data_IF_663374044600
#
_entry.id   IF_663374044600
#
_cell.length_a   1.000
_cell.length_b   1.000
_cell.length_c   1.000
_cell.angle_alpha   90.00
_cell.angle_beta   90.00
_cell.angle_gamma   90.00
#
_symmetry.space_group_name_H-M   'P 1'
#
loop_
_entity.id
_entity.type
_entity.pdbx_description
1 polymer ?
#
# COMPACT_ATOMS: atom_id res chain seq x y z
N UNK A 1 -28.34 -10.13 -4.40
CA UNK A 1 -27.09 -9.55 -5.16
C UNK A 1 -26.17 -9.09 -5.26
N UNK A 2 -24.93 -9.67 -5.56
CA UNK A 2 -23.60 -9.27 -5.24
C UNK A 2 -23.87 -7.79 -5.77
N UNK A 3 -22.79 -6.78 -4.22
CA UNK A 3 -22.64 -5.44 -4.97
C UNK A 3 -21.55 -5.71 -5.77
N UNK A 4 -22.07 -5.12 -7.33
CA UNK A 4 -20.64 -5.07 -8.13
C UNK A 4 -19.82 -4.06 -7.63
N UNK A 5 -18.64 -4.56 -7.46
CA UNK A 5 -17.72 -3.97 -7.02
C UNK A 5 -16.98 -2.72 -7.98
N UNK A 6 -17.14 -3.33 -9.35
CA UNK A 6 -16.78 -2.56 -10.23
C UNK A 6 -17.41 -1.57 -10.81
N UNK A 7 -16.85 -0.33 -11.01
CA UNK A 7 -17.69 1.15 -11.57
C UNK A 7 -18.07 0.86 -13.14
N UNK A 8 -19.39 0.76 -13.72
CA UNK A 8 -19.64 0.55 -14.74
C UNK A 8 -20.37 1.99 -15.09
N UNK A 9 -19.91 2.68 -16.64
CA UNK A 9 -20.33 3.61 -17.23
C UNK A 9 -20.90 3.17 -18.57
N UNK A 10 -21.75 4.30 -18.99
CA UNK A 10 -22.02 3.80 -20.72
C UNK A 10 -22.22 5.27 -21.24
N UNK A 11 -21.51 5.53 -22.66
CA UNK A 11 -21.85 6.75 -23.08
C UNK A 11 -22.32 6.38 -24.44
N UNK A 12 -22.89 7.46 -25.31
CA UNK A 12 -23.60 7.50 -26.38
C UNK A 12 -22.80 7.58 -27.57
N UNK A 13 -23.11 7.96 -28.91
CA UNK A 13 -22.05 8.10 -30.00
C UNK A 13 -21.34 9.44 -29.93
N UNK A 14 -22.15 10.35 -28.88
CA UNK A 14 -21.50 11.85 -29.05
C UNK A 14 -20.90 11.80 -27.52
N UNK A 15 -20.46 10.79 -27.04
CA UNK A 15 -19.78 10.84 -26.10
C UNK A 15 -20.55 11.31 -24.40
N UNK A 16 -22.24 11.00 -24.44
CA UNK A 16 -22.41 11.59 -23.38
C UNK A 16 -23.17 10.58 -22.24
N UNK A 17 -22.88 10.79 -21.14
CA UNK A 17 -23.25 10.12 -20.15
C UNK A 17 -24.42 9.23 -20.63
N UNK A 18 -24.88 7.92 -20.53
CA UNK A 18 -26.23 7.44 -20.35
C UNK A 18 -26.30 6.57 -18.77
N UNK A 19 -25.23 5.90 -18.64
CA UNK A 19 -26.14 5.52 -17.48
C UNK A 19 -24.49 5.48 -16.59
N UNK A 20 -24.84 5.02 -15.22
CA UNK A 20 -23.31 4.72 -14.27
C UNK A 20 -24.25 4.19 -13.51
N UNK A 21 -23.49 3.06 -12.58
CA UNK A 21 -24.17 2.28 -11.74
C UNK A 21 -23.21 3.19 -10.11
N UNK A 22 -23.64 2.72 -9.16
CA UNK A 22 -23.47 3.13 -7.57
C UNK A 22 -21.88 3.07 -7.68
N UNK A 23 -21.34 2.19 -7.78
CA UNK A 23 -19.89 1.97 -7.58
C UNK A 23 -18.66 2.65 -8.49
N UNK A 24 -19.67 3.39 -9.39
CA UNK A 24 -18.79 4.19 -10.21
C UNK A 24 -19.16 5.82 -9.73
N UNK A 25 -19.80 6.17 -8.96
CA UNK A 25 -19.98 7.11 -8.10
C UNK A 25 -19.04 7.01 -6.77
N UNK A 26 -18.81 5.76 -6.24
CA UNK A 26 -18.01 5.76 -5.02
C UNK A 26 -17.09 5.55 -5.50
N UNK A 27 -16.51 4.77 -6.44
CA UNK A 27 -15.07 4.91 -6.84
C UNK A 27 -14.29 6.20 -7.56
N UNK A 28 -14.98 7.01 -7.92
CA UNK A 28 -14.80 8.09 -8.64
C UNK A 28 -15.31 9.73 -7.16
N UNK A 29 -15.62 9.08 -6.16
CA UNK A 29 -16.03 9.95 -5.05
C UNK A 29 -16.66 11.28 -5.80
N UNK A 30 -17.89 11.09 -6.83
CA UNK A 30 -18.73 11.61 -7.66
C UNK A 30 -19.59 11.09 -8.02
N UNK A 31 -21.22 11.91 -7.32
CA UNK A 31 -22.55 11.67 -7.65
C UNK A 31 -22.57 11.52 -9.83
N UNK A 32 -22.40 10.76 -10.19
CA UNK A 32 -22.53 10.68 -11.75
C UNK A 32 -23.82 10.60 -12.10
N UNK A 33 -24.31 10.34 -11.37
CA UNK A 33 -25.94 10.61 -11.68
C UNK A 33 -26.78 11.76 -12.05
N UNK A 34 -26.20 13.10 -11.54
CA UNK A 34 -26.28 14.58 -11.60
C UNK A 34 -25.94 14.78 -13.52
N UNK A 35 -24.43 13.77 -13.87
CA UNK A 35 -24.11 14.24 -15.34
C UNK A 35 -25.02 13.58 -15.98
N UNK A 36 -25.92 12.37 -16.22
CA UNK A 36 -26.67 11.56 -17.29
C UNK A 36 -27.14 12.91 -18.28
N UNK A 37 -27.18 12.51 -19.29
CA UNK A 37 -27.50 13.21 -20.89
C UNK A 37 -26.19 14.15 -20.86
N UNK A 38 -25.44 14.58 -20.32
CA UNK A 38 -24.25 15.54 -20.34
C UNK A 38 -23.19 15.11 -21.02
N UNK A 39 -22.27 15.73 -21.53
CA UNK A 39 -21.12 15.47 -22.49
C UNK A 39 -19.97 15.35 -21.22
N UNK A 40 -19.01 14.53 -21.74
CA UNK A 40 -17.82 13.92 -20.49
C UNK A 40 -16.88 15.46 -20.89
N UNK A 41 -16.43 16.11 -21.66
CA UNK A 41 -15.76 17.92 -21.87
C UNK A 41 -16.82 18.32 -20.82
N UNK A 42 -18.13 18.77 -20.57
CA UNK A 42 -18.91 19.78 -19.23
C UNK A 42 -18.84 19.19 -18.22
N UNK A 43 -18.80 17.59 -18.36
CA UNK A 43 -18.38 16.97 -16.79
C UNK A 43 -16.95 16.75 -16.38
N UNK A 44 -16.09 16.93 -17.28
CA UNK A 44 -14.59 18.02 -16.95
C UNK A 44 -14.64 19.45 -15.54
N UNK A 45 -15.10 20.05 -16.78
CA UNK A 45 -15.61 21.60 -16.36
C UNK A 45 -16.02 21.60 -15.18
N UNK A 46 -17.03 20.74 -14.93
CA UNK A 46 -17.72 20.65 -13.42
C UNK A 46 -17.40 19.96 -12.24
N UNK A 47 -16.27 18.90 -12.87
CA UNK A 47 -15.50 18.24 -11.95
C UNK A 47 -14.13 17.88 -12.51
N UNK A 48 -13.32 18.89 -12.11
CA UNK A 48 -11.55 18.87 -12.46
C UNK A 48 -10.88 17.67 -11.67
N UNK A 49 -11.23 17.24 -11.31
CA UNK A 49 -10.45 15.96 -10.84
C UNK A 49 -10.88 15.11 -11.47
N UNK A 50 -11.55 14.75 -12.63
CA UNK A 50 -12.25 13.57 -13.67
C UNK A 50 -10.99 14.12 -14.87
N UNK A 51 -10.77 15.21 -15.10
CA UNK A 51 -9.86 15.64 -16.58
C UNK A 51 -8.94 14.74 -16.76
N UNK A 52 -7.72 13.93 -15.18
CA UNK A 52 -7.03 13.07 -16.30
C UNK A 52 -7.56 11.51 -16.55
N UNK A 53 -8.31 11.22 -16.01
CA UNK A 53 -9.62 10.15 -16.25
C UNK A 53 -9.85 9.41 -17.45
N UNK A 54 -10.65 11.16 -17.73
CA UNK A 54 -11.10 11.07 -19.07
C UNK A 54 -9.89 11.51 -20.05
N UNK A 55 -9.38 12.55 -19.91
CA UNK A 55 -7.84 12.62 -21.64
C UNK A 55 -7.32 11.39 -21.17
N UNK A 56 -7.17 10.33 -20.19
CA UNK A 56 -6.86 8.97 -20.59
C UNK A 56 -7.28 8.36 -21.70
N UNK A 57 -8.76 7.96 -21.12
CA UNK A 57 -9.71 6.84 -22.12
C UNK A 57 -9.96 7.92 -23.29
N UNK A 58 -10.43 9.08 -23.33
CA UNK A 58 -10.41 9.96 -24.29
C UNK A 58 -9.83 9.43 -25.84
N UNK A 59 -8.81 9.31 -26.32
CA UNK A 59 -8.20 8.70 -27.58
C UNK A 59 -8.99 7.25 -27.78
N UNK A 60 -9.11 6.32 -26.76
CA UNK A 60 -9.47 4.89 -26.48
C UNK A 60 -11.31 5.00 -27.21
N UNK A 61 -11.93 6.13 -27.18
CA UNK A 61 -13.06 5.69 -26.82
C UNK A 61 -13.37 6.78 -28.48
N UNK A 62 -12.15 7.04 -28.93
CA UNK A 62 -11.98 7.57 -30.63
C UNK A 62 -11.97 7.13 -31.68
N UNK A 63 -10.77 6.07 -31.13
CA UNK A 63 -10.26 5.47 -32.08
C UNK A 63 -10.53 3.68 -32.10
N UNK A 64 -10.96 3.41 -31.36
CA UNK A 64 -11.13 2.10 -30.73
C UNK A 64 -12.75 1.29 -31.53
N UNK A 65 -12.29 0.40 -32.54
CA UNK A 65 -13.05 -0.28 -32.71
C UNK A 65 -13.15 -1.88 -31.96
N UNK A 66 -12.78 -2.11 -31.10
CA UNK A 66 -12.94 -3.33 -30.54
C UNK A 66 -12.40 -2.86 -28.67
N UNK A 67 -12.75 -3.84 -28.25
CA UNK A 67 -12.15 -3.87 -26.46
C UNK A 67 -10.99 -3.30 -26.17
N UNK A 68 -10.52 -2.24 -25.37
CA UNK A 68 -9.35 -1.86 -25.00
C UNK A 68 -9.34 -2.00 -23.32
N UNK A 69 -8.35 -2.18 -22.88
CA UNK A 69 -7.86 -2.48 -21.20
C UNK A 69 -6.88 -1.06 -20.99
N UNK A 70 -6.81 -0.49 -20.30
CA UNK A 70 -5.71 0.36 -19.64
C UNK A 70 -5.55 0.49 -18.39
N UNK A 71 -4.20 0.54 -17.56
CA UNK A 71 -4.20 1.05 -16.60
C UNK A 71 -3.88 2.50 -16.10
N UNK A 72 -4.53 3.18 -15.19
CA UNK A 72 -5.12 4.92 -15.32
C UNK A 72 -5.04 4.84 -14.02
N UNK A 73 -3.06 5.90 -13.66
CA UNK A 73 -2.80 6.38 -12.44
C UNK A 73 -4.08 7.63 -12.28
N UNK A 74 -5.20 7.95 -11.16
CA UNK A 74 -5.78 8.96 -11.19
C UNK A 74 -5.88 9.28 -10.26
N UNK A 75 -5.45 10.77 -9.96
CA UNK A 75 -5.99 12.00 -8.54
C UNK A 75 -7.34 12.20 -8.14
N UNK A 76 -7.99 11.50 -7.66
CA UNK A 76 -9.29 11.81 -7.04
C UNK A 76 -9.34 12.73 -5.29
N UNK A 77 -10.49 13.26 -5.00
CA UNK A 77 -10.52 13.63 -3.81
C UNK A 77 -10.05 13.04 -2.42
N UNK A 78 -10.01 11.69 -2.90
CA UNK A 78 -9.28 10.91 -1.25
C UNK A 78 -7.69 10.42 -2.05
N UNK A 79 -7.15 11.27 -2.64
CA UNK A 79 -5.84 10.89 -2.95
C UNK A 79 -5.25 10.60 -4.60
N UNK A 80 -3.87 9.31 -4.82
CA UNK A 80 -3.76 8.89 -5.81
C UNK A 80 -4.38 7.39 -5.94
N UNK A 81 -5.49 7.03 -6.69
CA UNK A 81 -5.50 5.29 -7.29
C UNK A 81 -4.79 5.21 -8.38
N UNK A 82 -5.27 3.96 -8.39
CA UNK A 82 -4.63 3.23 -9.61
C UNK A 82 -6.17 2.45 -10.21
N UNK A 83 -6.72 2.80 -11.25
CA UNK A 83 -8.10 2.32 -12.04
C UNK A 83 -7.51 1.42 -13.26
N UNK A 84 -8.34 0.09 -13.11
CA UNK A 84 -7.67 -0.37 -14.50
C UNK A 84 -9.19 -0.43 -15.02
N UNK A 85 -9.51 0.22 -15.90
CA UNK A 85 -9.95 0.71 -17.29
C UNK A 85 -10.04 -0.42 -18.26
N UNK A 86 -11.72 -0.80 -18.56
CA UNK A 86 -11.85 -1.52 -19.81
C UNK A 86 -13.06 -1.11 -20.46
N UNK A 87 -12.85 -1.08 -21.79
CA UNK A 87 -13.83 -0.31 -22.65
C UNK A 87 -14.30 -1.38 -23.69
N UNK A 88 -15.91 -1.28 -24.34
CA UNK A 88 -16.00 -1.96 -25.55
C UNK A 88 -16.67 -0.82 -26.05
N UNK A 89 -17.28 -0.82 -27.51
CA UNK A 89 -17.96 -0.19 -28.74
C UNK A 89 -19.12 -0.75 -28.47
N UNK A 90 -20.21 0.02 -28.03
CA UNK A 90 -22.01 -1.50 -28.38
C UNK A 90 -22.10 -1.00 -29.63
N UNK A 91 -22.77 -2.02 -30.10
CA UNK A 91 -23.24 -1.90 -31.85
C UNK A 91 -24.56 -1.07 -31.70
N UNK A 92 -24.92 -0.17 -32.39
CA UNK A 92 -26.39 -0.01 -32.92
C UNK A 92 -27.51 -0.88 -33.33
N UNK A 93 -28.93 -0.96 -33.40
CA UNK A 93 -29.59 -1.50 -34.05
C UNK A 93 -29.53 -1.89 -35.74
N UNK A 94 -28.59 -1.27 -36.24
CA UNK A 94 -27.95 -0.93 -37.99
C UNK A 94 -26.37 -1.14 -38.13
N UNK A 95 -26.34 -2.14 -37.09
CA UNK A 95 -24.59 -2.15 -36.95
C UNK A 95 -23.64 -1.32 -36.96
N UNK A 96 -24.24 -0.47 -37.03
CA UNK A 96 -23.01 0.90 -36.40
C UNK A 96 -22.75 1.06 -35.19
N UNK A 97 -21.71 2.53 -34.73
CA UNK A 97 -21.69 2.16 -33.23
C UNK A 97 -22.35 2.49 -32.29
N UNK A 98 -22.81 1.93 -31.63
CA UNK A 98 -23.63 2.76 -30.53
C UNK A 98 -23.18 3.72 -29.28
N UNK A 99 -22.46 3.75 -28.91
CA UNK A 99 -21.81 4.23 -28.35
C UNK A 99 -20.45 3.20 -27.10
N UNK A 100 -20.18 3.66 -26.13
CA UNK A 100 -19.13 2.37 -25.57
C UNK A 100 -19.78 1.89 -24.10
N UNK A 101 -19.13 1.21 -23.61
CA UNK A 101 -19.57 0.58 -22.29
C UNK A 101 -18.21 0.90 -21.61
N UNK A 102 -18.12 1.25 -20.20
CA UNK A 102 -16.78 1.61 -19.95
C UNK A 102 -16.75 0.98 -18.08
N UNK A 103 -15.92 0.06 -17.62
CA UNK A 103 -16.43 -0.50 -16.84
C UNK A 103 -14.61 -0.36 -16.30
N UNK A 104 -14.55 -0.24 -14.92
CA UNK A 104 -13.63 0.19 -14.09
C UNK A 104 -13.71 -0.43 -12.74
N UNK A 105 -12.67 -0.68 -12.02
CA UNK A 105 -11.84 -1.25 -11.22
C UNK A 105 -10.68 -0.51 -9.93
N UNK A 106 -10.70 0.03 -8.77
CA UNK A 106 -9.71 0.42 -8.03
C UNK A 106 -8.97 -0.76 -7.58
N UNK A 107 -8.16 -1.23 -8.77
CA UNK A 107 -6.70 -2.09 -7.90
C UNK A 107 -5.94 -1.17 -6.99
N UNK A 108 -5.79 -0.19 -6.41
CA UNK A 108 -4.79 0.51 -5.62
C UNK A 108 -4.31 -0.42 -4.96
N UNK A 109 -5.00 -0.96 -3.84
CA UNK A 109 -4.51 -1.72 -2.81
C UNK A 109 -4.09 -3.28 -3.23
N UNK A 110 -4.84 -3.57 -4.21
CA UNK A 110 -3.73 -4.66 -5.21
C UNK A 110 -2.60 -4.65 -5.50
N UNK A 111 -2.31 -3.77 -6.40
CA UNK A 111 -1.12 -3.16 -6.52
C UNK A 111 0.14 -2.56 -5.71
N UNK A 112 -0.68 -2.04 -4.56
CA UNK A 112 0.31 -1.79 -3.39
C UNK A 112 0.77 -2.95 -3.06
N UNK A 113 -0.31 -4.28 -2.23
CA UNK A 113 0.22 -5.59 -2.21
C UNK A 113 1.27 -6.02 -2.78
N UNK A 114 1.25 -6.25 -4.09
CA UNK A 114 2.12 -6.83 -4.95
C UNK A 114 2.99 -5.76 -4.87
N UNK A 115 3.79 -4.85 -4.78
CA UNK A 115 4.77 -4.07 -4.72
C UNK A 115 5.31 -4.53 -3.60
N UNK A 116 4.62 -4.45 -2.48
CA UNK A 116 4.74 -4.70 -1.19
C UNK A 116 5.58 -6.34 -0.70
N UNK A 117 4.92 -7.21 -1.13
CA UNK A 117 4.86 -8.86 -1.61
C UNK A 117 6.18 -8.93 -2.20
N UNK A 118 6.63 -8.37 -3.43
CA UNK A 118 7.80 -7.88 -3.95
C UNK A 118 8.95 -7.51 -3.89
N UNK A 119 8.75 -6.27 -2.50
CA UNK A 119 10.41 -5.39 -1.69
C UNK A 119 10.16 -5.87 -0.53
N UNK A 120 9.45 -7.21 -0.10
CA UNK A 120 9.53 -8.42 1.26
C UNK A 120 10.78 -8.92 0.51
N UNK A 121 10.11 -9.73 -0.95
CA UNK A 121 10.91 -10.86 -1.09
C UNK A 121 12.61 -10.33 -1.87
N UNK A 122 12.41 -9.23 -2.39
CA UNK A 122 14.08 -8.36 -2.52
C UNK A 122 14.80 -8.16 -1.39
N UNK A 123 14.28 -7.59 -0.34
CA UNK A 123 14.40 -7.51 1.11
C UNK A 123 15.38 -8.87 2.17
N UNK A 124 14.11 -9.84 1.73
CA UNK A 124 14.50 -10.59 2.22
C UNK A 124 16.26 -11.72 1.61
N UNK A 125 16.10 -11.49 0.22
CA UNK A 125 17.30 -11.90 -0.33
C UNK A 125 18.41 -11.32 -0.19
N UNK A 126 18.36 -9.74 -0.30
CA UNK A 126 19.51 -9.07 0.02
C UNK A 126 20.01 -9.41 1.64
N UNK A 127 19.45 -9.51 2.75
CA UNK A 127 19.23 -9.32 3.69
C UNK A 127 20.45 -11.23 4.26
N UNK A 128 19.89 -12.02 3.19
CA UNK A 128 20.62 -13.09 3.23
C UNK A 128 22.55 -12.87 2.66
N UNK A 129 22.60 -12.55 1.48
CA UNK A 129 23.36 -12.14 1.17
C UNK A 129 24.79 -11.16 1.54
N UNK A 130 24.12 -10.37 2.47
CA UNK A 130 24.66 -9.48 3.20
C UNK A 130 25.18 -10.65 4.78
N UNK A 131 24.29 -10.70 5.01
CA UNK A 131 25.10 -12.28 6.47
C UNK A 131 25.27 -12.80 6.11
N UNK A 132 26.14 -13.88 4.63
CA UNK A 132 26.90 -14.60 4.63
C UNK A 132 28.14 -14.51 4.27
N UNK A 133 28.55 -13.09 3.86
CA UNK A 133 30.16 -12.63 3.99
C UNK A 133 30.33 -12.19 5.28
N UNK A 134 29.52 -11.78 6.08
CA UNK A 134 29.57 -11.22 7.84
C UNK A 134 29.89 -12.14 8.85
N UNK A 135 29.61 -13.51 8.53
CA UNK A 135 30.13 -14.19 9.45
C UNK A 135 31.05 -14.98 9.27
N UNK A 136 31.54 -15.27 8.46
CA UNK A 136 33.08 -15.88 8.12
C UNK A 136 33.92 -14.82 8.85
N UNK A 137 34.18 -13.69 8.76
CA UNK A 137 34.13 -12.23 8.82
C UNK A 137 34.63 -11.82 10.23
N UNK A 138 33.29 -12.50 11.37
CA UNK A 138 33.45 -12.08 12.57
C UNK A 138 33.90 -13.27 12.97
N UNK A 139 34.04 -14.56 12.42
CA UNK A 139 34.85 -16.11 12.63
C UNK A 139 36.37 -15.84 12.53
N UNK A 140 36.81 -15.09 11.86
CA UNK A 140 37.81 -14.63 11.52
C UNK A 140 39.32 -13.78 12.61
N UNK A 141 37.86 -12.34 12.61
CA UNK A 141 38.49 -11.76 13.99
C UNK A 141 38.53 -12.35 14.95
N UNK A 142 37.31 -12.90 15.47
CA UNK A 142 37.03 -13.65 17.05
C UNK A 142 38.29 -14.87 16.75
N UNK A 143 38.50 -16.04 16.00
CA UNK A 143 39.68 -16.59 15.83
C UNK A 143 41.40 -15.84 16.10
N UNK A 144 41.26 -14.71 15.44
CA UNK A 144 42.30 -14.14 15.47
C UNK A 144 42.93 -13.40 17.02
N UNK A 145 41.63 -13.10 17.73
CA UNK A 145 41.79 -12.73 18.65
C UNK A 145 42.12 -13.57 19.92
N UNK A 146 41.34 -14.72 19.63
CA UNK A 146 41.54 -16.42 20.15
C UNK A 146 42.91 -17.05 20.32
N UNK A 147 43.45 -16.77 19.20
CA UNK A 147 44.86 -17.89 19.18
C UNK A 147 46.12 -16.67 19.63
N UNK A 148 45.61 -15.29 19.23
CA UNK A 148 47.13 -14.52 19.26
C UNK A 148 46.98 -13.57 20.36
N UNK A 149 46.04 -13.21 20.49
CA UNK A 149 46.12 -11.86 22.09
C UNK A 149 47.20 -12.73 23.40
N UNK A 150 47.34 -13.95 23.30
CA UNK A 150 47.64 -14.26 25.03
C UNK A 150 49.43 -14.04 24.53
N UNK A 151 49.57 -14.05 22.86
CA UNK A 151 50.97 -13.89 22.28
C UNK A 151 52.04 -12.75 22.51
N UNK A 152 51.28 -11.92 22.56
CA UNK A 152 51.76 -10.44 22.86
C UNK A 152 51.68 -10.08 23.78
N UNK A 153 52.79 -9.10 23.99
CA UNK A 153 52.81 -8.56 25.07
C UNK A 153 52.16 -7.38 25.25
N UNK A 154 51.95 -6.33 25.99
CA UNK A 154 50.96 -5.52 26.58
C UNK A 154 50.67 -4.59 25.54
N UNK A 155 51.48 -3.76 24.14
CA UNK A 155 50.93 -2.85 23.03
C UNK A 155 50.84 -3.49 22.51
N UNK A 156 51.09 -4.57 21.87
CA UNK A 156 50.80 -5.13 20.70
C UNK A 156 49.82 -5.88 21.15
N UNK A 157 49.25 -6.53 22.40
CA UNK A 157 48.26 -7.16 22.33
C UNK A 157 47.30 -6.23 22.42
N UNK A 158 47.08 -4.81 23.43
CA UNK A 158 46.39 -4.34 23.10
C UNK A 158 45.69 -3.88 21.80
N UNK A 159 46.56 -3.50 21.04
CA UNK A 159 46.57 -2.90 19.62
C UNK A 159 45.83 -4.26 18.51
N UNK A 160 45.78 -5.15 18.97
CA UNK A 160 45.19 -6.82 18.35
C UNK A 160 43.89 -6.82 18.87
N UNK A 161 43.91 -6.59 20.33
CA UNK A 161 42.30 -6.86 21.49
C UNK A 161 41.68 -5.60 20.78
N UNK A 162 42.06 -4.61 20.44
CA UNK A 162 41.14 -3.08 20.44
C UNK A 162 40.70 -3.14 18.58
N UNK A 163 41.47 -3.97 17.28
CA UNK A 163 41.25 -4.05 16.60
C UNK A 163 40.44 -5.17 15.79
N UNK A 164 40.32 -6.07 16.63
CA UNK A 164 39.71 -7.46 16.33
C UNK A 164 38.07 -7.24 17.29
N UNK A 165 38.10 -6.40 18.57
CA UNK A 165 36.92 -6.13 18.86
C UNK A 165 36.27 -5.20 18.47
N UNK A 166 36.42 -4.21 17.50
CA UNK A 166 36.23 -3.13 16.92
C UNK A 166 35.97 -3.74 15.83
N UNK A 167 36.08 -4.81 14.58
CA UNK A 167 35.88 -5.47 14.17
C UNK A 167 34.63 -6.27 14.40
N UNK A 168 34.35 -7.25 15.29
CA UNK A 168 33.09 -8.01 15.69
C UNK A 168 32.34 -6.95 15.90
N UNK A 169 32.57 -5.91 16.68
CA UNK A 169 31.14 -4.81 16.98
C UNK A 169 31.14 -3.95 15.76
N UNK A 170 31.47 -3.98 14.39
CA UNK A 170 31.10 -3.41 13.48
C UNK A 170 30.07 -4.62 12.77
N UNK A 171 30.14 -5.57 12.26
CA UNK A 171 29.89 -6.56 12.03
C UNK A 171 28.86 -7.17 12.41
N UNK A 172 28.78 -7.05 13.95
CA UNK A 172 27.44 -7.28 14.84
C UNK A 172 26.27 -5.92 14.83
N UNK A 173 26.79 -4.93 14.56
CA UNK A 173 25.87 -3.73 14.19
C UNK A 173 25.40 -3.79 12.93
N UNK A 174 26.05 -4.18 11.80
CA UNK A 174 25.59 -4.49 10.34
C UNK A 174 24.70 -5.26 10.41
N UNK A 175 24.80 -6.67 10.88
CA UNK A 175 23.85 -7.69 11.27
C UNK A 175 22.63 -7.33 11.78
N UNK A 176 22.51 -6.53 12.76
CA UNK A 176 21.03 -6.04 13.44
C UNK A 176 20.47 -4.86 12.82
N UNK A 177 21.33 -4.08 12.02
CA UNK A 177 20.71 -3.39 10.80
C UNK A 177 20.15 -3.93 9.38
N UNK A 178 20.65 -5.26 9.11
CA UNK A 178 19.96 -6.16 8.14
C UNK A 178 18.77 -6.77 8.85
N UNK A 179 18.77 -6.76 10.04
CA UNK A 179 17.82 -7.82 10.59
C UNK A 179 16.50 -6.84 10.85
N UNK A 180 16.94 -5.54 11.33
CA UNK A 180 15.85 -4.41 11.49
C UNK A 180 15.49 -4.40 9.79
N UNK A 181 16.13 -3.99 8.60
CA UNK A 181 15.85 -3.66 7.73
C UNK A 181 14.48 -5.28 6.80
N UNK A 182 15.02 -5.97 7.19
CA UNK A 182 14.28 -6.92 6.70
C UNK A 182 12.49 -7.41 8.04
N UNK A 183 13.07 -6.99 8.60
CA UNK A 183 11.62 -7.10 9.57
C UNK A 183 10.72 -5.84 8.87
N UNK A 184 11.55 -4.69 8.71
CA UNK A 184 10.74 -3.57 8.06
C UNK A 184 10.00 -3.74 6.86
N UNK A 185 10.82 -4.90 6.07
CA UNK A 185 10.48 -4.65 4.70
C UNK A 185 9.57 -5.53 4.47
N UNK A 186 8.64 -6.72 5.68
CA UNK A 186 7.96 -7.71 5.88
C UNK A 186 6.38 -6.94 5.94
N UNK A 187 5.78 -7.17 5.02
CA UNK A 187 4.08 -6.85 5.04
C UNK A 187 3.90 -7.23 6.36
N UNK A 188 3.26 -6.47 7.25
CA UNK A 188 2.85 -6.78 8.93
C UNK A 188 1.76 -7.78 8.56
N UNK A 189 1.47 -8.78 9.34
CA UNK A 189 1.05 -10.19 9.11
C UNK A 189 0.10 -9.87 10.42
N UNK A 190 -1.16 -9.38 9.68
CA UNK A 190 -2.09 -9.64 11.13
C UNK A 190 -2.32 -10.67 12.07
N UNK A 191 -1.77 -10.81 13.25
CA UNK A 191 -2.14 -11.97 14.43
C UNK A 191 -4.04 -11.11 14.90
N UNK A 192 -5.07 -11.53 14.15
CA UNK A 192 -6.18 -11.25 14.77
C UNK A 192 -6.42 -12.56 15.67
N UNK A 193 -6.89 -11.66 16.77
CA UNK A 193 -7.01 -12.08 18.16
C UNK A 193 -8.47 -11.65 18.51
N UNK A 194 -9.26 -12.36 19.34
CA UNK A 194 -10.63 -11.55 19.75
C UNK A 194 -10.28 -10.94 20.89
N UNK A 195 -10.59 -9.97 21.14
CA UNK A 195 -10.39 -9.14 22.22
C UNK A 195 -11.84 -8.03 22.67
N UNK A 196 -12.17 -8.30 23.53
CA UNK A 196 -13.17 -6.59 23.79
C UNK A 196 -12.31 -5.25 23.88
N UNK A 197 -13.16 -4.81 23.24
CA UNK A 197 -12.58 -3.28 22.81
C UNK A 197 -12.58 -2.34 24.01
N UNK A 198 -14.34 -2.40 25.46
CA UNK A 198 -14.01 -1.63 26.22
C UNK A 198 -12.94 -1.93 27.18
N UNK A 199 -12.07 -3.40 27.33
CA UNK A 199 -11.22 -3.62 27.92
C UNK A 199 -9.41 -3.01 27.77
N UNK A 200 -9.50 -3.48 26.17
CA UNK A 200 -8.58 -2.69 25.25
C UNK A 200 -8.32 -1.25 25.51
N UNK A 201 -9.04 -0.47 25.08
CA UNK A 201 -9.15 0.83 25.37
C UNK A 201 -9.14 1.20 26.74
N UNK A 202 -9.85 0.89 28.13
CA UNK A 202 -9.02 0.51 29.33
C UNK A 202 -7.49 0.90 29.64
N UNK A 203 -7.17 -0.30 28.75
CA UNK A 203 -5.74 -0.61 28.95
C UNK A 203 -4.93 -0.12 28.91
N UNK A 204 -5.36 0.66 27.28
CA UNK A 204 -4.21 1.97 26.43
C UNK A 204 -4.47 3.04 27.11
N UNK A 205 -5.40 3.53 27.84
CA UNK A 205 -5.78 4.82 28.21
C UNK A 205 -5.13 4.72 29.94
N UNK A 206 -4.72 3.56 30.85
CA UNK A 206 -4.07 3.09 31.25
C UNK A 206 -2.39 3.64 31.39
N UNK A 207 -1.72 3.93 30.17
CA UNK A 207 -0.51 4.11 29.45
C UNK A 207 -0.36 5.83 29.74
N UNK A 208 -1.35 6.33 29.74
CA UNK A 208 -1.54 7.86 29.87
C UNK A 208 -1.78 8.22 31.31
N UNK A 209 -2.05 7.50 32.05
CA UNK A 209 -2.73 8.52 33.58
C UNK A 209 -1.37 9.46 33.81
N UNK A 210 -0.38 9.28 33.60
CA UNK A 210 0.92 10.46 33.95
C UNK A 210 1.34 11.63 32.75
N UNK A 211 -0.03 11.89 31.85
CA UNK A 211 0.20 13.06 30.60
C UNK A 211 0.16 14.25 31.47
N UNK A 212 1.09 15.03 31.20
CA UNK A 212 1.06 16.31 31.70
C UNK A 212 -0.06 17.18 31.95
N UNK A 213 -0.32 17.70 33.04
CA UNK A 213 -1.29 18.44 33.86
C UNK A 213 -1.88 19.48 32.56
N UNK A 214 -2.85 19.05 32.16
CA UNK A 214 -4.00 20.29 31.19
C UNK A 214 -5.03 19.54 30.13
N UNK A 215 -5.07 18.14 30.23
CA UNK A 215 -5.79 17.34 29.26
C UNK A 215 -6.82 16.57 30.14
N UNK A 216 -8.09 16.63 30.37
CA UNK A 216 -8.75 15.97 30.78
C UNK A 216 -9.42 14.36 29.78
N UNK A 217 -9.17 13.56 29.89
CA UNK A 217 -9.76 12.36 29.59
C UNK A 217 -10.78 11.87 29.60
N UNK A 218 -12.34 12.00 29.18
CA UNK A 218 -13.01 11.68 29.47
C UNK A 218 -13.71 9.98 28.72
N UNK A 219 -13.24 8.93 29.85
CA UNK A 219 -13.88 7.62 29.20
C UNK A 219 -15.41 7.16 28.73
N UNK A 220 -15.77 6.98 28.37
CA UNK A 220 -17.21 6.61 28.09
C UNK A 220 -16.98 5.31 27.31
N UNK A 221 -17.10 3.85 27.96
CA UNK A 221 -17.61 2.86 27.44
C UNK A 221 -18.91 2.32 27.20
N UNK A 222 -19.26 1.11 26.33
CA UNK A 222 -20.44 0.34 26.26
C UNK A 222 -20.72 -0.52 27.40
N UNK A 223 -21.96 -0.23 28.18
CA UNK A 223 -22.21 -1.22 29.12
C UNK A 223 -21.92 -2.77 28.62
N UNK A 224 -22.20 -3.32 27.71
CA UNK A 224 -22.00 -4.22 26.97
C UNK A 224 -20.62 -5.11 26.71
N UNK A 225 -20.16 -6.49 26.60
CA UNK A 225 -18.61 -6.39 25.94
C UNK A 225 -19.17 -6.41 24.32
N UNK A 226 -17.89 -5.70 23.72
CA UNK A 226 -17.67 -5.33 22.67
C UNK A 226 -16.95 -6.29 22.24
N UNK A 227 -16.72 -7.85 21.76
CA UNK A 227 -16.12 -8.17 20.92
C UNK A 227 -15.48 -8.24 19.79
N UNK A 228 -14.19 -7.80 18.83
CA UNK A 228 -13.95 -7.81 18.13
C UNK A 228 -12.69 -8.68 17.70
N UNK A 229 -12.39 -9.10 16.56
CA UNK A 229 -11.22 -9.48 15.81
C UNK A 229 -10.09 -8.41 15.95
N UNK A 230 -9.02 -8.43 16.27
CA UNK A 230 -7.84 -7.18 16.25
C UNK A 230 -6.66 -7.46 16.44
N UNK A 231 -5.65 -6.81 15.88
CA UNK A 231 -4.05 -7.27 16.04
C UNK A 231 -4.00 -6.40 17.24
N UNK A 232 -3.46 -6.38 18.63
CA UNK A 232 -3.35 -6.18 19.46
C UNK A 232 -1.69 -5.14 19.83
#
# INVERSE_FOLDING_TARGET
>A
LARLSSGVLTLDQAGRLQTCNAAASQILGVDLTAFIGVDHQYIVAAQPALEDLIEAIGPQLSNATGDWRQEIAWFGGTGRRILLCRGSSLPNAVGLRGGHVIVFDDITHLVRAERDAAWAEVARRLAHEIKNPLTPIQLAAERIRHKYLKQFDDEQGRVLDRGTHTIIQQVQAMKEMVDAFNEYARPPRLQLAPLDLNEFVAEVLYLYRDYPAGVEIKLELAQESLPVNADK
#
